data_IF_183137057705
#
_entry.id   IF_183137057705
#
_cell.length_a   1.000
_cell.length_b   1.000
_cell.length_c   1.000
_cell.angle_alpha   90.00
_cell.angle_beta   90.00
_cell.angle_gamma   90.00
#
_symmetry.space_group_name_H-M   'P 1'
#
loop_
_entity.id
_entity.type
_entity.pdbx_description
1 polymer ?
#
# COMPACT_ATOMS: atom_id res chain seq x y z
N UNK A 1 15.42 -45.18 -1.74
CA UNK A 1 14.63 -43.98 -1.52
C UNK A 1 15.28 -42.68 -2.79
N UNK A 2 14.83 -42.39 -3.70
CA UNK A 2 15.59 -41.65 -4.94
C UNK A 2 15.35 -40.54 -4.64
N UNK A 3 16.71 -39.57 -4.48
CA UNK A 3 16.53 -37.81 -4.48
C UNK A 3 16.10 -37.56 -5.82
N UNK A 4 15.22 -36.76 -6.27
CA UNK A 4 14.95 -35.75 -7.24
C UNK A 4 15.50 -34.74 -6.89
N UNK A 5 16.46 -34.34 -7.68
CA UNK A 5 17.06 -32.86 -7.92
C UNK A 5 16.20 -31.74 -8.36
N UNK A 6 15.76 -30.91 -7.58
CA UNK A 6 15.15 -29.56 -8.17
C UNK A 6 15.30 -28.90 -8.35
N UNK A 7 16.33 -29.31 -9.37
CA UNK A 7 17.10 -28.65 -11.02
C UNK A 7 16.13 -28.49 -12.01
N UNK A 8 15.53 -29.84 -11.72
CA UNK A 8 14.99 -30.20 -13.61
C UNK A 8 13.74 -29.63 -13.54
N UNK A 9 12.74 -29.14 -12.54
CA UNK A 9 11.41 -28.04 -12.54
C UNK A 9 11.69 -26.58 -13.21
N UNK A 10 12.88 -25.84 -13.34
CA UNK A 10 12.94 -24.70 -13.85
C UNK A 10 12.98 -24.55 -15.26
N UNK A 11 13.36 -25.83 -15.67
CA UNK A 11 13.38 -25.68 -17.23
C UNK A 11 12.25 -25.89 -18.35
N UNK A 12 10.97 -26.34 -17.55
CA UNK A 12 9.81 -26.69 -18.09
C UNK A 12 8.57 -25.44 -18.09
N UNK A 13 9.00 -24.75 -17.42
CA UNK A 13 8.13 -23.38 -16.93
C UNK A 13 8.56 -22.39 -17.90
N UNK A 14 9.59 -22.28 -18.88
CA UNK A 14 9.88 -21.02 -19.88
C UNK A 14 9.15 -21.15 -21.29
N UNK A 15 9.09 -22.29 -21.37
CA UNK A 15 8.29 -22.87 -23.04
C UNK A 15 6.59 -22.73 -23.05
N UNK A 16 6.09 -22.06 -22.05
CA UNK A 16 4.64 -22.28 -22.10
C UNK A 16 3.85 -20.89 -22.13
N UNK A 17 4.57 -19.46 -22.27
CA UNK A 17 4.53 -18.15 -21.97
C UNK A 17 3.86 -17.22 -23.34
N UNK A 18 4.66 -17.88 -24.23
CA UNK A 18 4.53 -17.04 -26.15
C UNK A 18 3.53 -17.37 -27.03
N UNK A 19 2.46 -18.10 -26.47
CA UNK A 19 0.59 -18.86 -27.15
C UNK A 19 0.04 -17.70 -26.73
N UNK A 20 -0.09 -16.26 -26.95
CA UNK A 20 -1.13 -15.72 -26.50
C UNK A 20 -1.54 -14.93 -27.83
N UNK A 21 -2.87 -15.59 -28.91
CA UNK A 21 -3.07 -14.80 -29.76
C UNK A 21 -3.92 -13.61 -29.81
N UNK A 22 -3.60 -12.74 -31.10
CA UNK A 22 -4.21 -11.30 -30.75
C UNK A 22 -5.95 -11.50 -31.15
N UNK A 23 -6.43 -11.36 -30.16
CA UNK A 23 -8.32 -10.93 -30.12
C UNK A 23 -8.23 -9.79 -31.30
N UNK A 24 -8.93 -10.05 -32.17
CA UNK A 24 -9.23 -9.32 -32.54
C UNK A 24 -11.00 -8.08 -32.35
N UNK A 25 -10.77 -6.78 -32.13
CA UNK A 25 -11.31 -5.80 -31.33
C UNK A 25 -12.49 -5.37 -32.98
N UNK A 26 -13.74 -5.79 -32.52
CA UNK A 26 -14.83 -5.04 -33.46
C UNK A 26 -15.57 -4.28 -33.07
N UNK A 27 -15.19 -3.01 -33.40
CA UNK A 27 -15.51 -1.57 -33.03
C UNK A 27 -16.98 -1.60 -33.09
N UNK A 28 -17.82 -1.75 -32.26
CA UNK A 28 -19.21 -0.98 -32.13
C UNK A 28 -19.36 0.58 -32.27
N UNK A 29 -19.91 0.98 -33.35
CA UNK A 29 -19.95 2.09 -33.01
C UNK A 29 -21.32 2.73 -32.62
N UNK A 30 -22.02 2.77 -31.13
CA UNK A 30 -22.48 3.92 -30.51
C UNK A 30 -22.33 4.94 -30.32
N UNK A 31 -23.90 4.90 -31.39
CA UNK A 31 -24.51 6.62 -31.61
C UNK A 31 -25.37 7.07 -30.37
N UNK A 32 -24.61 7.82 -29.84
CA UNK A 32 -24.95 8.27 -28.20
C UNK A 32 -25.26 9.74 -28.64
N UNK A 33 -26.42 10.12 -28.74
CA UNK A 33 -27.18 11.57 -28.73
C UNK A 33 -26.48 12.22 -27.64
N UNK A 34 -26.00 13.56 -28.43
CA UNK A 34 -25.54 14.84 -27.21
C UNK A 34 -25.92 15.51 -26.94
N UNK A 35 -26.79 15.57 -25.32
CA UNK A 35 -27.40 16.86 -25.08
C UNK A 35 -25.95 17.74 -24.82
N UNK A 36 -26.19 18.75 -24.87
CA UNK A 36 -25.19 19.96 -25.01
C UNK A 36 -25.30 20.44 -23.59
N UNK A 37 -24.47 20.08 -23.07
CA UNK A 37 -24.02 21.01 -21.58
C UNK A 37 -23.30 22.24 -21.74
N UNK A 38 -23.78 23.33 -21.68
CA UNK A 38 -22.80 24.46 -21.87
C UNK A 38 -22.30 25.22 -20.59
N UNK A 39 -21.10 24.65 -20.26
CA UNK A 39 -20.23 25.10 -19.53
C UNK A 39 -19.70 26.60 -19.67
N UNK A 40 -20.44 27.26 -19.11
CA UNK A 40 -19.49 28.79 -18.60
C UNK A 40 -18.81 29.34 -17.19
N UNK A 41 -17.58 29.54 -17.86
CA UNK A 41 -16.53 29.91 -16.25
C UNK A 41 -16.63 31.36 -16.44
N UNK A 42 -16.97 31.77 -14.90
CA UNK A 42 -17.34 33.35 -14.74
C UNK A 42 -15.80 33.57 -13.81
N UNK A 43 -14.98 34.23 -14.72
CA UNK A 43 -14.06 34.72 -14.41
C UNK A 43 -13.92 36.07 -15.00
N UNK A 44 -13.39 37.41 -14.24
CA UNK A 44 -13.46 38.74 -14.93
C UNK A 44 -13.74 39.16 -16.55
N UNK A 45 -15.13 39.36 -16.72
CA UNK A 45 -15.54 41.08 -17.43
C UNK A 45 -15.99 40.73 -18.61
N UNK A 46 -14.97 39.67 -19.53
CA UNK A 46 -15.40 39.44 -20.99
C UNK A 46 -16.22 37.76 -20.96
N UNK A 47 -17.38 37.67 -20.86
CA UNK A 47 -17.58 36.21 -21.02
C UNK A 47 -17.59 36.07 -22.61
N UNK A 48 -16.53 35.28 -23.15
CA UNK A 48 -16.34 35.20 -24.57
C UNK A 48 -17.12 33.20 -24.63
N UNK A 49 -18.44 33.74 -24.42
CA UNK A 49 -18.88 31.88 -24.83
C UNK A 49 -18.39 31.25 -26.05
N UNK A 50 -17.31 31.11 -25.89
CA UNK A 50 -16.62 29.96 -27.54
C UNK A 50 -17.25 28.51 -27.67
N UNK A 51 -18.44 28.58 -28.56
CA UNK A 51 -19.34 27.74 -28.99
C UNK A 51 -18.78 25.99 -28.88
N UNK A 52 -18.51 25.28 -28.05
CA UNK A 52 -18.22 23.78 -27.88
C UNK A 52 -17.82 23.00 -29.29
N UNK A 53 -18.84 23.47 -30.51
CA UNK A 53 -18.73 22.55 -31.05
C UNK A 53 -18.52 23.71 -32.85
N UNK A 54 -17.35 24.73 -32.42
CA UNK A 54 -16.59 25.13 -33.33
C UNK A 54 -15.61 24.50 -34.23
N UNK A 55 -16.42 24.06 -35.46
CA UNK A 55 -15.49 23.37 -36.29
C UNK A 55 -13.84 23.50 -36.58
N UNK A 56 -13.35 24.69 -36.02
CA UNK A 56 -11.34 24.66 -35.89
C UNK A 56 -11.22 24.18 -34.79
N UNK A 57 -12.24 23.54 -33.53
CA UNK A 57 -11.59 23.22 -32.71
C UNK A 57 -11.25 21.51 -32.51
N UNK A 58 -12.03 20.56 -33.26
CA UNK A 58 -11.55 19.06 -33.63
C UNK A 58 -10.24 19.09 -33.94
N UNK A 59 -9.67 19.66 -34.54
CA UNK A 59 -8.16 19.46 -35.28
C UNK A 59 -7.25 19.70 -34.29
N UNK A 60 -7.32 20.76 -33.45
CA UNK A 60 -6.48 21.32 -31.84
C UNK A 60 -6.89 19.89 -31.27
N UNK A 61 -8.00 19.49 -31.16
CA UNK A 61 -8.02 18.49 -29.89
C UNK A 61 -6.95 17.03 -30.44
N UNK A 62 -7.81 16.78 -31.95
CA UNK A 62 -6.83 15.40 -32.00
C UNK A 62 -5.47 15.85 -32.05
N UNK A 63 -5.07 16.61 -32.61
CA UNK A 63 -3.51 16.91 -32.27
C UNK A 63 -2.95 16.66 -30.81
N UNK A 64 -3.89 17.34 -30.08
CA UNK A 64 -3.49 17.46 -28.48
C UNK A 64 -3.70 15.62 -28.03
N UNK A 65 -4.35 15.19 -28.24
CA UNK A 65 -4.76 13.71 -28.41
C UNK A 65 -3.66 12.58 -28.78
N UNK A 66 -3.16 12.91 -29.82
CA UNK A 66 -1.98 12.07 -30.68
C UNK A 66 -0.96 12.64 -29.52
N UNK A 67 -0.57 13.98 -29.37
CA UNK A 67 0.49 14.09 -28.35
C UNK A 67 0.28 13.23 -27.40
N UNK A 68 -0.56 13.33 -26.60
CA UNK A 68 -0.75 12.49 -24.96
C UNK A 68 -0.48 11.08 -25.17
N UNK A 69 -1.19 10.61 -26.48
CA UNK A 69 -1.10 9.47 -27.03
C UNK A 69 1.18 8.98 -26.87
N UNK A 70 1.25 9.79 -27.56
CA UNK A 70 2.92 9.66 -27.84
C UNK A 70 3.87 9.78 -26.04
N UNK A 71 3.37 10.33 -24.97
CA UNK A 71 3.68 10.07 -23.94
C UNK A 71 3.10 9.26 -23.41
N UNK A 72 2.14 8.83 -23.17
CA UNK A 72 1.76 7.31 -22.58
C UNK A 72 2.76 5.77 -23.35
N UNK A 73 2.92 5.94 -24.61
CA UNK A 73 3.59 5.10 -25.68
C UNK A 73 4.93 5.47 -25.14
N UNK A 74 5.65 6.03 -24.70
CA UNK A 74 7.02 6.40 -24.41
C UNK A 74 7.35 6.38 -23.10
N UNK A 75 6.39 6.18 -22.58
CA UNK A 75 5.79 6.17 -20.76
C UNK A 75 6.14 4.12 -20.87
N UNK A 76 5.38 3.77 -21.25
CA UNK A 76 5.04 2.38 -21.51
C UNK A 76 6.64 1.99 -22.18
N UNK A 77 6.96 2.05 -22.96
CA UNK A 77 7.88 1.75 -23.58
C UNK A 77 9.17 1.99 -22.78
N UNK A 78 9.59 2.97 -21.66
CA UNK A 78 10.31 3.08 -21.14
C UNK A 78 10.12 2.37 -20.16
N UNK A 79 8.96 1.72 -19.49
CA UNK A 79 8.70 0.87 -18.34
C UNK A 79 9.54 -0.43 -18.46
N UNK A 80 10.50 -0.04 -17.67
CA UNK A 80 11.81 -0.84 -17.09
C UNK A 80 10.82 -2.27 -16.71
N UNK A 81 10.80 -3.47 -17.19
CA UNK A 81 9.89 -4.45 -16.80
C UNK A 81 10.03 -4.84 -15.49
N UNK A 82 9.06 -5.26 -14.58
CA UNK A 82 9.45 -5.27 -13.20
C UNK A 82 10.04 -6.75 -12.91
N UNK A 83 11.22 -6.67 -12.20
CA UNK A 83 11.87 -7.88 -12.01
C UNK A 83 10.78 -8.58 -10.59
N UNK A 84 10.10 -9.64 -11.51
CA UNK A 84 9.63 -10.37 -10.87
C UNK A 84 10.33 -11.51 -9.37
N UNK A 85 11.78 -11.63 -9.89
CA UNK A 85 12.46 -12.17 -8.84
C UNK A 85 12.82 -11.45 -7.71
N UNK A 86 12.77 -10.06 -7.49
CA UNK A 86 13.01 -8.90 -7.03
C UNK A 86 12.41 -8.90 -5.72
N UNK A 87 10.69 -9.06 -6.44
CA UNK A 87 9.13 -9.30 -5.54
C UNK A 87 9.05 -10.69 -5.08
N UNK A 88 9.69 -11.53 -5.13
CA UNK A 88 9.29 -12.87 -4.49
C UNK A 88 9.73 -12.69 -3.01
N UNK A 89 10.32 -12.27 -2.36
CA UNK A 89 10.55 -12.05 -0.44
C UNK A 89 9.19 -11.13 -0.09
N UNK A 90 8.96 -10.20 -0.81
CA UNK A 90 7.59 -9.08 -0.28
C UNK A 90 6.43 -10.20 -0.41
N UNK A 91 6.24 -11.03 -1.54
CA UNK A 91 5.20 -12.61 -1.86
C UNK A 91 5.39 -13.07 -0.02
N UNK A 92 6.60 -13.75 0.13
CA UNK A 92 6.69 -14.62 1.10
C UNK A 92 6.67 -13.77 2.67
N UNK A 93 6.75 -12.33 2.49
CA UNK A 93 6.44 -11.69 3.94
C UNK A 93 4.37 -11.19 3.72
N UNK A 94 4.25 -10.73 2.75
CA UNK A 94 2.82 -10.64 2.74
C UNK A 94 2.14 -12.19 3.44
N UNK A 95 2.37 -12.90 2.78
CA UNK A 95 2.11 -14.74 3.37
C UNK A 95 2.09 -15.00 4.76
N UNK A 96 3.42 -14.63 5.08
CA UNK A 96 3.56 -14.41 6.88
C UNK A 96 2.92 -13.80 7.36
N UNK A 97 2.44 -12.15 6.48
CA UNK A 97 1.14 -11.59 7.30
C UNK A 97 0.03 -12.02 7.54
N UNK A 98 -0.41 -12.13 6.27
CA UNK A 98 -1.52 -13.77 6.05
C UNK A 98 -1.69 -14.26 7.07
N UNK A 99 -0.58 -15.15 7.45
CA UNK A 99 -1.00 -16.41 8.48
C UNK A 99 -1.16 -15.45 10.10
N UNK A 100 -0.11 -14.80 10.59
CA UNK A 100 -0.24 -13.69 11.50
C UNK A 100 -1.91 -13.34 11.77
N UNK A 101 -2.82 -12.38 10.60
CA UNK A 101 -3.77 -12.24 10.41
C UNK A 101 -4.84 -13.13 10.73
N UNK A 102 -4.73 -14.42 10.13
CA UNK A 102 -5.46 -15.47 11.08
C UNK A 102 -4.97 -15.99 11.96
N UNK A 103 -3.97 -16.14 13.00
CA UNK A 103 -4.03 -15.98 14.22
C UNK A 103 -4.76 -15.14 15.25
N UNK A 104 -4.62 -14.20 14.99
CA UNK A 104 -5.41 -12.99 15.34
C UNK A 104 -6.61 -13.24 15.35
N UNK A 105 -7.40 -13.73 14.13
CA UNK A 105 -8.71 -13.69 14.22
C UNK A 105 -9.22 -15.14 14.78
N UNK A 106 -8.28 -15.97 14.69
CA UNK A 106 -8.27 -17.65 16.07
C UNK A 106 -8.60 -16.88 16.95
N UNK A 107 -7.76 -15.96 18.15
CA UNK A 107 -7.95 -15.57 18.93
C UNK A 107 -8.84 -15.05 19.39
N UNK A 108 -9.71 -14.45 18.43
CA UNK A 108 -10.67 -13.45 18.71
C UNK A 108 -11.89 -14.56 18.49
N UNK A 109 -12.10 -15.13 17.39
CA UNK A 109 -12.99 -16.21 17.45
C UNK A 109 -13.21 -17.65 18.73
N UNK A 110 -11.77 -18.21 19.21
CA UNK A 110 -12.23 -18.61 20.37
C UNK A 110 -12.34 -18.40 21.78
N UNK A 111 -11.87 -16.79 21.61
CA UNK A 111 -12.32 -16.10 23.39
C UNK A 111 -14.35 -15.54 22.99
N UNK A 112 -14.27 -15.05 21.84
CA UNK A 112 -15.78 -15.21 21.64
C UNK A 112 -16.88 -16.24 22.13
N UNK A 113 -15.99 -17.88 21.66
CA UNK A 113 -17.19 -19.02 21.71
C UNK A 113 -16.46 -19.75 23.49
N UNK A 114 -15.40 -19.50 24.20
CA UNK A 114 -15.24 -20.00 25.05
C UNK A 114 -15.87 -19.72 26.40
N UNK A 115 -16.42 -20.72 26.64
CA UNK A 115 -17.65 -20.12 28.03
C UNK A 115 -16.93 -19.34 28.99
N UNK A 116 -16.76 -19.77 30.17
CA UNK A 116 -17.05 -19.32 31.42
C UNK A 116 -15.11 -18.39 31.24
N UNK A 117 -15.14 -17.40 30.62
CA UNK A 117 -14.22 -16.64 30.19
C UNK A 117 -14.13 -15.24 30.89
N UNK A 118 -13.46 -14.70 31.66
CA UNK A 118 -13.13 -12.91 32.38
C UNK A 118 -13.59 -12.06 31.18
N UNK A 119 -14.45 -11.41 31.22
CA UNK A 119 -14.47 -10.45 30.96
C UNK A 119 -13.15 -9.31 29.93
N UNK A 120 -11.83 -9.42 30.73
CA UNK A 120 -10.44 -9.10 30.38
C UNK A 120 -10.08 -9.74 29.00
N UNK A 121 -10.19 -10.98 29.01
CA UNK A 121 -9.75 -11.60 28.12
C UNK A 121 -10.69 -11.75 26.54
N UNK A 122 -11.92 -11.66 27.00
CA UNK A 122 -12.46 -11.48 25.71
C UNK A 122 -12.39 -10.10 25.31
N UNK A 123 -12.21 -9.12 26.12
CA UNK A 123 -11.85 -7.42 25.51
C UNK A 123 -10.40 -7.45 25.39
N UNK A 124 -9.16 -8.38 25.44
CA UNK A 124 -8.48 -9.20 24.78
C UNK A 124 -7.91 -9.75 23.18
N UNK A 125 -8.68 -10.56 23.28
CA UNK A 125 -9.46 -10.83 21.71
C UNK A 125 -9.71 -10.11 20.80
N UNK A 126 -11.11 -9.53 21.18
CA UNK A 126 -11.27 -8.34 19.86
C UNK A 126 -10.46 -7.15 20.02
N UNK A 127 -9.64 -6.26 20.93
CA UNK A 127 -8.73 -5.88 20.71
C UNK A 127 -7.59 -6.16 20.24
N UNK A 128 -6.92 -7.51 20.15
CA UNK A 128 -6.02 -8.09 19.34
C UNK A 128 -6.46 -8.41 18.12
N UNK A 129 -7.54 -8.55 17.45
CA UNK A 129 -8.24 -9.03 15.95
C UNK A 129 -8.70 -7.04 15.29
N UNK A 130 -9.54 -6.44 16.08
CA UNK A 130 -9.99 -5.58 15.77
C UNK A 130 -8.96 -4.54 15.21
N UNK A 131 -7.47 -4.27 16.10
CA UNK A 131 -6.25 -3.51 15.61
C UNK A 131 -5.41 -4.24 14.33
N UNK A 132 -5.05 -5.45 14.29
CA UNK A 132 -5.09 -6.20 13.02
C UNK A 132 -6.17 -5.97 11.73
N UNK A 133 -6.82 -6.24 11.79
CA UNK A 133 -7.80 -5.79 11.08
C UNK A 133 -7.85 -4.04 10.50
N UNK A 134 -7.74 -2.96 11.17
CA UNK A 134 -7.46 -1.84 10.97
C UNK A 134 -5.96 -1.99 9.88
N UNK A 135 -4.89 -2.30 10.65
CA UNK A 135 -3.60 -2.07 10.44
C UNK A 135 -3.11 -3.25 8.73
N UNK A 136 -3.51 -4.54 9.03
CA UNK A 136 -3.66 -4.95 7.50
C UNK A 136 -3.36 -4.71 6.38
N UNK A 137 -4.52 -3.82 6.19
CA UNK A 137 -4.57 -3.66 4.45
C UNK A 137 -3.91 -2.94 4.18
N UNK A 138 -3.64 -1.35 5.12
CA UNK A 138 -2.51 -0.48 5.06
C UNK A 138 -1.23 -0.76 5.02
N UNK A 139 -0.73 -1.74 5.68
CA UNK A 139 0.58 -2.01 5.56
C UNK A 139 0.24 -2.98 4.09
N UNK A 140 -0.02 -3.72 3.62
CA UNK A 140 0.39 -4.72 2.52
C UNK A 140 0.03 -3.61 1.36
N UNK A 141 -0.81 -2.46 1.12
CA UNK A 141 -1.36 -1.40 0.05
C UNK A 141 0.43 -0.69 0.11
N UNK A 142 0.79 -0.04 1.34
CA UNK A 142 2.23 0.26 1.26
C UNK A 142 3.64 -0.49 1.05
N UNK A 143 2.86 -1.36 1.13
CA UNK A 143 4.48 -2.49 1.00
C UNK A 143 4.64 -3.02 -0.11
N UNK A 144 3.31 -3.65 -1.15
CA UNK A 144 3.38 -3.15 -2.33
C UNK A 144 3.84 -2.08 -3.36
N UNK A 145 3.14 -1.10 -2.97
CA UNK A 145 3.60 0.13 -4.07
C UNK A 145 5.06 0.37 -3.34
N UNK A 146 5.92 0.18 -2.51
CA UNK A 146 6.88 0.84 -1.79
C UNK A 146 7.60 -0.51 -3.06
N UNK A 147 7.51 -1.57 -2.75
CA UNK A 147 8.53 -2.93 -3.23
C UNK A 147 7.91 -2.29 -4.97
N UNK A 148 7.69 -2.01 -5.47
CA UNK A 148 7.38 -1.49 -7.16
C UNK A 148 7.65 -0.44 -7.70
N UNK A 149 7.50 0.46 -6.54
CA UNK A 149 7.97 1.90 -7.43
C UNK A 149 8.97 2.71 -6.48
N UNK A 150 9.47 2.01 -5.59
CA UNK A 150 11.14 2.61 -4.28
C UNK A 150 11.85 1.35 -4.57
N UNK A 151 11.87 0.46 -3.75
CA UNK A 151 12.21 -0.52 -3.69
C UNK A 151 12.28 -1.92 -2.84
N UNK A 152 12.69 -3.34 -3.46
CA UNK A 152 11.77 -4.19 -2.46
C UNK A 152 12.35 -4.55 -1.83
N UNK A 153 13.91 -4.36 -1.31
CA UNK A 153 14.95 -4.78 -0.27
C UNK A 153 14.32 -3.67 0.90
N UNK A 154 14.32 -2.49 0.74
CA UNK A 154 13.82 -1.84 1.73
C UNK A 154 12.39 -1.64 2.08
N UNK A 155 11.33 -2.19 1.40
CA UNK A 155 9.95 -2.51 1.44
C UNK A 155 9.93 -4.15 2.40
N UNK A 156 10.95 -5.18 1.93
CA UNK A 156 11.23 -6.43 2.69
C UNK A 156 11.81 -5.83 5.05
N UNK A 157 12.65 -5.23 4.21
CA UNK A 157 13.65 -4.36 5.78
C UNK A 157 12.45 -3.85 6.79
N UNK A 158 11.91 -3.08 6.00
CA UNK A 158 10.38 -1.90 7.03
C UNK A 158 9.62 -2.73 7.27
N UNK A 159 9.01 -4.39 6.44
CA UNK A 159 8.22 -5.33 6.56
C UNK A 159 8.43 -6.20 7.81
N UNK A 160 9.52 -6.64 8.06
CA UNK A 160 9.94 -7.71 8.57
C UNK A 160 9.90 -6.63 9.88
N UNK A 161 10.39 -5.52 10.53
CA UNK A 161 10.00 -4.57 11.55
C UNK A 161 8.57 -4.24 12.16
N UNK A 162 7.39 -4.39 10.78
CA UNK A 162 6.02 -4.44 11.17
C UNK A 162 5.61 -5.40 11.48
N UNK A 163 5.83 -6.88 10.91
CA UNK A 163 5.71 -8.19 11.26
C UNK A 163 6.42 -8.44 12.81
N UNK A 164 7.79 -8.13 12.86
CA UNK A 164 7.82 -8.79 14.34
C UNK A 164 7.05 -7.29 15.81
N UNK A 165 6.63 -6.46 15.56
CA UNK A 165 5.74 -5.42 16.29
C UNK A 165 4.46 -6.09 16.36
N UNK A 166 4.10 -6.39 15.33
CA UNK A 166 3.14 -7.34 14.80
C UNK A 166 2.29 -8.42 16.31
N UNK A 167 3.67 -9.45 15.96
CA UNK A 167 3.38 -10.42 16.15
C UNK A 167 3.91 -10.42 17.91
N UNK A 168 4.52 -9.09 18.53
CA UNK A 168 4.94 -9.05 19.70
C UNK A 168 3.23 -8.53 20.70
N UNK A 169 2.76 -7.70 19.91
CA UNK A 169 1.51 -6.66 20.37
C UNK A 169 0.44 -7.35 21.09
N UNK A 170 0.22 -8.88 20.36
CA UNK A 170 -0.97 -9.90 21.36
C UNK A 170 -1.02 -10.27 22.92
N UNK A 171 0.82 -10.41 23.06
CA UNK A 171 1.71 -10.96 24.12
C UNK A 171 1.15 -9.85 25.04
N UNK A 172 2.04 -8.30 24.43
CA UNK A 172 1.67 -7.45 25.24
C UNK A 172 0.70 -7.29 26.22
N UNK A 173 -0.22 -7.17 25.08
CA UNK A 173 -1.49 -6.41 25.24
C UNK A 173 -2.09 -7.57 26.40
N UNK A 174 -1.82 -9.10 26.53
CA UNK A 174 -2.41 -10.07 27.44
C UNK A 174 -1.93 -9.61 28.97
N UNK A 175 -1.16 -8.79 29.16
CA UNK A 175 -0.47 -8.33 30.37
C UNK A 175 -0.30 -7.20 30.79
N UNK A 176 -0.77 -5.96 29.72
CA UNK A 176 -1.23 -5.03 30.22
C UNK A 176 -2.80 -4.09 29.43
N UNK A 177 -3.21 -3.32 30.18
CA UNK A 177 -4.27 -2.36 29.68
C UNK A 177 -3.93 -1.73 28.68
N UNK A 178 -6.02 -1.49 28.89
CA UNK A 178 -6.28 -0.31 27.68
C UNK A 178 -5.36 0.77 27.89
N UNK A 179 -4.38 1.72 26.54
CA UNK A 179 -3.44 2.72 26.63
C UNK A 179 -2.68 2.51 27.32
N UNK A 180 -2.10 1.69 27.92
CA UNK A 180 -0.68 1.35 28.61
C UNK A 180 0.70 1.66 28.07
N UNK A 181 1.55 2.50 27.99
CA UNK A 181 2.71 2.75 27.20
C UNK A 181 3.31 1.46 27.02
N UNK A 182 3.33 0.17 27.31
CA UNK A 182 3.89 -0.81 26.87
C UNK A 182 3.61 -1.41 25.53
N UNK A 183 1.85 -1.24 25.31
CA UNK A 183 0.62 -1.70 24.28
C UNK A 183 1.00 -0.66 23.24
N UNK A 184 1.27 0.82 23.42
CA UNK A 184 1.94 1.95 22.21
C UNK A 184 3.11 1.82 21.90
N UNK A 185 3.99 1.23 22.59
CA UNK A 185 5.40 0.82 22.21
C UNK A 185 5.18 -0.56 21.61
N UNK A 186 4.06 -1.23 21.17
CA UNK A 186 4.37 -2.60 20.00
C UNK A 186 3.28 -1.45 19.11
N UNK A 187 2.60 -0.79 19.09
CA UNK A 187 1.64 -0.32 18.32
C UNK A 187 2.22 1.02 17.36
N UNK A 188 3.00 2.06 17.71
CA UNK A 188 2.96 2.73 17.42
C UNK A 188 4.53 3.03 16.02
N UNK A 189 5.26 1.98 16.28
CA UNK A 189 6.20 1.62 15.48
C UNK A 189 5.93 1.07 14.46
N UNK A 190 4.82 0.28 13.84
CA UNK A 190 3.76 -0.26 13.16
C UNK A 190 3.12 1.18 12.07
N UNK A 191 2.73 2.23 13.07
CA UNK A 191 2.29 3.09 11.88
C UNK A 191 3.00 3.91 11.84
N UNK A 192 4.25 3.99 11.85
CA UNK A 192 5.44 4.73 11.12
C UNK A 192 6.25 4.04 10.15
N UNK A 193 6.23 2.35 10.21
CA UNK A 193 6.35 1.64 9.22
C UNK A 193 5.85 2.08 8.20
N UNK A 194 4.18 2.05 7.96
CA UNK A 194 3.06 2.35 7.37
C UNK A 194 3.41 3.67 6.56
N UNK A 195 3.27 4.80 7.51
CA UNK A 195 4.02 6.43 7.06
C UNK A 195 5.02 5.91 5.58
N UNK A 196 5.54 5.49 6.94
CA UNK A 196 7.72 5.71 5.75
C UNK A 196 7.24 4.48 4.32
N UNK A 197 6.60 3.61 4.40
CA UNK A 197 6.40 3.11 3.04
C UNK A 197 5.79 3.65 1.76
N UNK A 198 4.49 4.78 2.61
CA UNK A 198 3.58 5.03 1.55
C UNK A 198 4.49 6.53 1.46
N UNK A 199 5.06 7.55 2.37
CA UNK A 199 5.60 8.76 1.99
C UNK A 199 7.19 8.65 1.13
N UNK A 200 7.71 7.14 0.99
CA UNK A 200 8.78 7.26 -0.01
C UNK A 200 8.33 6.96 -1.46
N UNK A 201 6.95 6.31 -1.58
CA UNK A 201 6.24 6.32 -2.94
C UNK A 201 6.23 7.61 -3.38
N UNK A 202 5.32 8.43 -2.54
CA UNK A 202 5.29 10.05 -2.93
C UNK A 202 6.35 11.11 -3.16
N UNK A 203 7.08 10.46 -1.95
CA UNK A 203 8.53 11.61 -2.76
C UNK A 203 9.43 10.88 -4.36
N UNK A 204 9.31 9.78 -4.20
CA UNK A 204 9.97 9.06 -5.50
C UNK A 204 9.32 9.40 -6.55
N UNK A 205 8.02 8.77 -6.83
CA UNK A 205 7.06 8.95 -7.36
C UNK A 205 6.71 10.60 -8.11
N UNK A 206 6.10 11.33 -6.89
CA UNK A 206 5.95 13.06 -6.97
C UNK A 206 6.80 14.37 -7.16
N UNK A 207 8.03 13.71 -6.61
CA UNK A 207 8.79 14.72 -6.62
C UNK A 207 10.23 14.33 -7.32
N UNK A 208 10.13 12.99 -8.09
CA UNK A 208 11.49 12.34 -8.36
C UNK A 208 13.01 12.02 -7.29
N UNK A 209 12.34 12.63 -5.71
CA UNK A 209 13.74 12.51 -4.80
C UNK A 209 14.06 10.86 -5.05
N UNK A 210 15.43 10.70 -5.08
CA UNK A 210 16.10 9.38 -4.40
C UNK A 210 15.60 9.43 -2.71
N UNK A 211 14.89 8.82 -2.12
CA UNK A 211 14.90 8.64 -1.11
C UNK A 211 15.72 7.70 -0.56
N UNK A 212 16.69 8.61 0.25
CA UNK A 212 18.35 7.97 1.09
C UNK A 212 18.10 6.93 2.13
N UNK A 213 18.44 5.60 1.64
CA UNK A 213 18.34 4.67 3.05
C UNK A 213 18.74 4.74 4.31
N UNK A 214 19.63 5.79 4.14
CA UNK A 214 20.39 6.56 5.67
C UNK A 214 18.77 7.23 5.86
N UNK A 215 17.96 7.13 6.24
CA UNK A 215 16.51 7.41 6.60
C UNK A 215 16.11 6.09 6.64
N UNK A 216 16.92 5.59 7.50
CA UNK A 216 16.36 4.35 7.61
C UNK A 216 14.70 3.91 8.10
N UNK A 217 14.18 3.09 7.92
CA UNK A 217 12.80 2.77 8.97
C UNK A 217 12.93 2.96 10.28
N UNK A 218 14.12 2.45 10.66
CA UNK A 218 14.73 2.35 12.22
C UNK A 218 14.72 3.79 12.79
N UNK A 219 15.41 4.95 11.77
CA UNK A 219 15.97 5.94 12.24
C UNK A 219 14.49 7.09 11.92
N UNK A 220 13.55 6.65 11.01
CA UNK A 220 12.56 7.58 11.17
C UNK A 220 11.50 6.78 12.35
N UNK A 221 10.95 6.13 12.93
CA UNK A 221 10.64 4.97 14.28
C UNK A 221 10.94 6.08 15.32
N UNK A 222 12.77 6.12 15.53
CA UNK A 222 13.21 6.78 16.35
C UNK A 222 12.55 7.95 15.98
N UNK A 223 12.86 8.71 15.63
CA UNK A 223 12.41 9.99 15.79
C UNK A 223 11.29 10.32 15.87
N UNK A 224 9.95 9.85 15.28
CA UNK A 224 8.48 9.84 15.46
C UNK A 224 7.97 9.40 16.77
N UNK A 225 8.83 8.19 16.94
CA UNK A 225 8.50 7.29 18.69
C UNK A 225 9.09 8.21 19.86
N UNK A 226 10.09 8.84 19.44
CA UNK A 226 11.06 9.65 20.31
C UNK A 226 9.69 10.86 20.74
N UNK A 227 9.25 11.29 19.45
CA UNK A 227 8.50 12.47 19.84
C UNK A 227 7.17 12.62 20.71
N UNK A 228 6.66 11.50 19.61
CA UNK A 228 5.37 10.57 20.90
C UNK A 228 5.32 10.65 21.88
N UNK A 229 6.59 9.89 22.47
CA UNK A 229 7.44 9.28 24.19
C UNK A 229 7.42 10.40 24.72
N UNK A 230 8.23 11.28 24.23
CA UNK A 230 8.49 12.55 25.02
C UNK A 230 7.32 13.92 25.24
N UNK A 231 7.04 13.96 23.80
CA UNK A 231 5.78 14.79 23.77
C UNK A 231 4.33 14.99 24.01
N UNK A 232 4.43 13.57 24.48
CA UNK A 232 2.54 13.43 25.35
C UNK A 232 2.99 13.71 26.87
N UNK A 233 4.00 13.03 27.47
CA UNK A 233 4.23 13.69 29.19
C UNK A 233 4.14 14.86 29.21
N UNK A 234 4.96 15.57 28.04
CA UNK A 234 5.35 16.84 28.26
C UNK A 234 4.08 17.59 28.15
N UNK A 235 3.21 17.10 27.39
CA UNK A 235 1.87 17.85 27.08
C UNK A 235 0.95 18.00 28.47
N UNK A 236 1.31 16.72 28.96
CA UNK A 236 -0.08 16.56 30.11
C UNK A 236 0.50 17.34 31.02
N UNK A 237 1.74 17.28 31.15
CA UNK A 237 2.50 18.60 32.37
C UNK A 237 1.67 20.06 32.52
N UNK A 238 1.60 20.38 31.15
CA UNK A 238 1.39 21.63 30.86
C UNK A 238 -0.25 22.16 30.94
N UNK A 239 -1.00 20.91 30.66
CA UNK A 239 -2.66 20.83 30.81
C UNK A 239 -3.34 20.59 32.17
N UNK A 240 -2.66 20.63 33.12
CA UNK A 240 -3.06 20.84 34.47
C UNK A 240 -2.53 22.19 34.97
#
# INVERSE_FOLDING_TARGET
MASLSLTSLRSLNHARINAARPVARTSSCMKSRATATTICNAHAGRVACVPANAPGNYAQRMRDAGKTQGVAKAAIAAVKTVDIAALEPVAYLSALSAVLYYFCLTINAVMMFAGEITPKHKNWGVRVFGNMTEQWPMFLSALWTHAIFVSPVTAVQAGYVWLAMRALYPFVRLFTNENEPATMATTMPQYFVNVYLVFAVVMKIGFGATFNPFLSPIVYMVLCGTSMMVVHPIAKMFLK
#
